data_IF_275070787435
#
_entry.id   IF_275070787435
#
_cell.length_a   1.000
_cell.length_b   1.000
_cell.length_c   1.000
_cell.angle_alpha   90.00
_cell.angle_beta   90.00
_cell.angle_gamma   90.00
#
_symmetry.space_group_name_H-M   'P 1'
#
loop_
_entity.id
_entity.type
_entity.pdbx_description
1 polymer ?
#
# COMPACT_ATOMS: atom_id res chain seq x y z
N UNK A 1 2.25 1.89 -0.16
CA UNK A 1 0.57 2.68 -0.22
C UNK A 1 0.73 4.26 0.41
N UNK A 2 1.20 4.12 1.29
CA UNK A 2 1.60 5.77 2.05
C UNK A 2 2.17 6.49 1.17
N UNK A 3 2.94 6.09 0.50
CA UNK A 3 4.07 7.19 -0.04
C UNK A 3 3.81 7.64 -1.35
N UNK A 4 2.52 6.60 -2.05
CA UNK A 4 1.70 6.69 -3.44
C UNK A 4 0.61 7.98 -2.67
N UNK A 5 0.13 7.76 -1.94
CA UNK A 5 -0.99 8.80 -1.98
C UNK A 5 -0.43 9.66 -1.56
N UNK A 6 0.57 10.18 -0.63
CA UNK A 6 1.13 11.26 -0.37
C UNK A 6 1.49 11.99 -1.26
N UNK A 7 1.74 11.60 -2.44
CA UNK A 7 2.83 11.89 -3.91
C UNK A 7 1.39 12.34 -4.62
N UNK A 8 1.02 11.92 -4.79
CA UNK A 8 -0.90 12.03 -5.33
C UNK A 8 -1.71 13.17 -5.02
N UNK A 9 -1.48 13.19 -3.68
CA UNK A 9 -1.99 14.84 -3.23
C UNK A 9 -0.89 15.62 -2.84
N UNK A 10 0.09 15.82 -3.47
CA UNK A 10 1.05 16.56 -3.49
C UNK A 10 1.67 17.00 -1.80
N UNK A 11 2.02 16.16 -1.22
CA UNK A 11 2.36 16.00 -0.01
C UNK A 11 3.73 15.58 0.06
N UNK A 12 4.31 15.66 1.44
CA UNK A 12 5.56 14.74 1.82
C UNK A 12 5.43 13.92 3.22
N UNK A 13 5.05 12.63 2.63
CA UNK A 13 4.31 11.45 4.01
C UNK A 13 5.72 11.76 5.27
N UNK A 14 7.05 12.18 5.09
CA UNK A 14 7.45 11.93 6.70
C UNK A 14 6.89 13.35 7.11
N UNK A 15 6.53 14.42 6.53
CA UNK A 15 5.98 15.78 7.23
C UNK A 15 3.99 14.99 7.60
N UNK A 16 3.66 14.50 7.55
CA UNK A 16 1.93 14.29 7.83
C UNK A 16 1.82 12.80 8.01
N UNK A 17 2.64 12.20 8.14
CA UNK A 17 2.56 10.61 8.84
C UNK A 17 2.23 10.44 9.81
N UNK A 18 1.03 9.66 10.67
CA UNK A 18 0.95 9.52 12.23
C UNK A 18 0.97 8.02 12.37
N UNK A 19 1.99 7.50 13.64
CA UNK A 19 2.05 6.16 13.13
C UNK A 19 1.48 5.82 14.55
N UNK A 20 0.64 6.52 15.17
CA UNK A 20 0.04 5.80 15.96
C UNK A 20 -0.69 7.11 16.81
N UNK A 21 -1.62 6.78 17.66
CA UNK A 21 -2.66 7.62 18.86
C UNK A 21 -2.77 7.58 20.16
N UNK A 22 -2.95 7.94 21.11
CA UNK A 22 -2.66 7.42 22.46
C UNK A 22 -3.38 7.97 23.53
N UNK A 23 -4.37 8.28 24.12
CA UNK A 23 -4.71 9.40 24.80
C UNK A 23 -5.45 10.41 24.20
N UNK A 24 -5.69 11.63 24.86
CA UNK A 24 -6.28 12.78 23.88
C UNK A 24 -5.52 13.53 22.59
N UNK A 25 -6.00 12.86 21.53
CA UNK A 25 -4.65 13.26 20.60
C UNK A 25 -5.43 14.79 20.04
N UNK A 26 -7.20 15.53 20.16
CA UNK A 26 -7.30 16.04 19.64
C UNK A 26 -8.38 16.00 18.19
N UNK A 27 -8.70 16.60 17.48
CA UNK A 27 -9.77 16.67 16.13
C UNK A 27 -8.24 16.47 15.15
N UNK A 28 -8.73 14.98 14.48
CA UNK A 28 -7.86 14.65 13.31
C UNK A 28 -7.64 15.57 12.15
N UNK A 29 -6.52 16.21 12.02
CA UNK A 29 -6.18 17.55 11.12
C UNK A 29 -6.50 16.81 9.65
N UNK A 30 -7.10 17.19 8.56
CA UNK A 30 -7.47 16.65 7.19
C UNK A 30 -5.77 16.22 6.80
N UNK A 31 -4.74 17.15 6.92
CA UNK A 31 -3.69 16.56 5.95
C UNK A 31 -2.87 14.77 6.13
N UNK A 32 -3.47 14.72 7.49
CA UNK A 32 -2.78 13.75 8.18
C UNK A 32 -3.31 12.01 7.33
N UNK A 33 -2.01 11.57 7.13
CA UNK A 33 -2.17 9.84 6.52
C UNK A 33 -2.18 8.94 8.03
N UNK A 34 -3.10 8.63 8.66
CA UNK A 34 -2.59 7.62 9.86
C UNK A 34 -2.34 6.03 9.29
N UNK A 35 -1.57 5.78 9.72
CA UNK A 35 -1.10 4.36 10.37
C UNK A 35 -1.35 3.27 11.12
N UNK A 36 -2.12 2.36 11.35
CA UNK A 36 -2.38 1.70 12.22
C UNK A 36 -1.93 0.12 11.79
N UNK A 37 -1.29 -0.02 12.54
CA UNK A 37 -0.56 -1.63 12.29
C UNK A 37 -0.73 -2.22 13.70
N UNK A 38 -0.94 -3.52 12.67
CA UNK A 38 -1.37 -4.32 13.87
C UNK A 38 -0.46 -5.95 13.87
N UNK A 39 -0.29 -6.45 14.90
CA UNK A 39 0.28 -7.34 15.14
C UNK A 39 -0.37 -8.89 15.74
N UNK A 40 -0.87 -9.70 15.10
CA UNK A 40 -1.40 -11.05 15.34
C UNK A 40 -1.00 -12.13 15.06
N UNK A 41 -0.63 -13.03 15.46
CA UNK A 41 -0.78 -14.72 15.26
C UNK A 41 0.06 -15.25 14.50
N UNK A 42 -0.36 -15.55 12.96
CA UNK A 42 -0.07 -16.33 11.93
C UNK A 42 -0.43 -15.48 10.96
N UNK A 43 -0.69 -14.24 10.43
CA UNK A 43 -1.01 -13.25 9.91
C UNK A 43 0.03 -13.20 9.02
N UNK A 44 0.02 -13.24 7.45
CA UNK A 44 1.06 -13.48 6.91
C UNK A 44 1.27 -11.90 6.25
N UNK A 45 0.08 -11.07 5.74
CA UNK A 45 -0.41 -10.11 5.81
C UNK A 45 -1.18 -9.50 5.24
N UNK A 46 -2.08 -8.04 5.62
CA UNK A 46 -3.18 -7.79 5.52
C UNK A 46 -2.45 -5.79 5.24
N UNK A 47 -3.08 -5.60 4.63
CA UNK A 47 -2.73 -4.44 3.88
C UNK A 47 -4.49 -3.42 3.76
N UNK A 48 -5.16 -2.68 4.45
CA UNK A 48 -5.96 -1.96 3.70
C UNK A 48 -5.89 -0.18 4.05
N UNK A 49 -5.99 0.17 2.78
CA UNK A 49 -6.32 1.52 2.59
C UNK A 49 -7.74 2.32 2.69
N UNK A 50 -8.25 2.91 3.76
CA UNK A 50 -9.17 3.25 4.17
C UNK A 50 -9.19 4.75 3.73
N UNK A 51 -9.99 5.06 2.44
CA UNK A 51 -10.65 6.44 2.04
C UNK A 51 -12.19 6.79 3.10
N UNK A 52 -12.63 7.30 3.68
CA UNK A 52 -13.42 8.12 4.78
C UNK A 52 -14.25 9.08 4.51
N UNK A 53 -15.26 9.83 3.97
CA UNK A 53 -15.68 10.90 3.94
C UNK A 53 -17.49 10.81 4.25
N UNK A 54 -18.01 11.91 4.65
CA UNK A 54 -19.06 11.80 5.53
C UNK A 54 -20.16 11.19 4.61
N UNK A 55 -21.14 9.87 5.43
CA UNK A 55 -21.75 8.47 4.89
C UNK A 55 -21.07 8.02 4.20
N UNK A 56 -20.65 7.80 3.30
CA UNK A 56 -19.58 6.97 2.94
C UNK A 56 -17.86 6.60 3.60
N UNK A 57 -17.47 5.41 2.64
CA UNK A 57 -16.14 4.64 2.92
C UNK A 57 -16.05 4.24 1.53
N UNK A 58 -14.51 4.19 1.19
CA UNK A 58 -13.90 3.30 -0.15
C UNK A 58 -12.62 2.66 0.77
N UNK A 59 -12.37 1.19 0.20
CA UNK A 59 -11.62 0.65 0.94
C UNK A 59 -10.80 -0.13 -0.21
N UNK A 60 -9.65 -0.03 0.11
CA UNK A 60 -8.91 -0.60 -1.28
C UNK A 60 -7.66 -1.94 -0.35
N UNK A 61 -8.15 -2.84 -0.49
CA UNK A 61 -7.09 -4.25 0.46
C UNK A 61 -6.84 -5.60 0.13
N UNK A 62 -5.89 -5.41 0.21
CA UNK A 62 -4.71 -6.84 0.23
C UNK A 62 -4.52 -7.66 0.94
N UNK A 63 -4.80 -9.16 0.87
CA UNK A 63 -5.05 -10.21 1.64
C UNK A 63 -3.84 -11.42 1.17
N UNK A 64 -3.08 -11.67 1.95
CA UNK A 64 -2.22 -12.62 1.28
C UNK A 64 -2.42 -13.84 2.77
N UNK A 65 -2.62 -14.87 1.96
CA UNK A 65 -3.02 -16.36 2.55
C UNK A 65 -1.41 -16.96 2.68
N UNK A 66 -0.40 -17.05 1.82
CA UNK A 66 0.87 -17.47 1.97
C UNK A 66 1.82 -16.31 1.07
N UNK A 67 3.05 -17.02 1.03
CA UNK A 67 4.19 -15.84 0.02
C UNK A 67 3.97 -16.90 -1.12
N UNK A 68 3.44 -16.92 -1.98
CA UNK A 68 2.78 -17.93 -3.14
C UNK A 68 2.59 -17.08 -3.96
N UNK A 69 1.73 -15.72 -3.26
CA UNK A 69 0.87 -14.82 -4.25
C UNK A 69 2.65 -13.85 -4.59
N UNK A 70 3.73 -14.04 -4.26
CA UNK A 70 5.28 -13.11 -4.56
C UNK A 70 6.08 -14.16 -5.79
N UNK A 71 5.78 -15.18 -5.14
CA UNK A 71 6.55 -16.18 -6.08
C UNK A 71 6.02 -16.05 -7.44
N UNK A 72 4.52 -16.37 -7.70
CA UNK A 72 4.21 -16.16 -8.70
C UNK A 72 3.96 -15.28 -9.29
N UNK A 73 4.22 -13.96 -8.90
CA UNK A 73 4.30 -12.63 -9.38
C UNK A 73 5.95 -12.81 -10.25
N UNK A 74 6.41 -13.01 -9.86
CA UNK A 74 8.20 -13.44 -10.16
C UNK A 74 8.08 -14.45 -11.03
N UNK A 75 7.25 -15.34 -11.09
CA UNK A 75 7.48 -16.08 -12.58
C UNK A 75 6.63 -15.48 -13.73
N UNK A 76 5.50 -15.04 -13.53
CA UNK A 76 5.37 -13.90 -14.74
C UNK A 76 6.06 -12.99 -14.96
N UNK A 77 6.91 -12.52 -14.42
CA UNK A 77 7.71 -11.36 -14.66
C UNK A 77 8.67 -12.11 -15.33
N UNK A 78 9.57 -13.41 -14.94
CA UNK A 78 10.14 -13.90 -15.91
C UNK A 78 9.74 -14.46 -17.47
N UNK A 79 8.23 -14.69 -17.45
CA UNK A 79 7.35 -15.36 -18.77
C UNK A 79 7.52 -13.74 -19.60
N UNK A 80 7.18 -12.51 -19.22
CA UNK A 80 7.29 -11.64 -19.43
C UNK A 80 8.72 -10.97 -20.26
N UNK A 81 9.59 -11.16 -18.96
CA UNK A 81 11.11 -10.66 -19.52
C UNK A 81 11.78 -11.62 -21.18
N UNK A 82 11.20 -12.44 -21.14
CA UNK A 82 11.62 -13.35 -22.62
C UNK A 82 11.22 -12.66 -23.85
N UNK A 83 10.17 -11.73 -23.59
CA UNK A 83 9.87 -10.97 -24.96
C UNK A 83 10.76 -9.68 -25.16
N UNK A 84 11.59 -9.37 -23.99
CA UNK A 84 12.07 -8.19 -23.95
C UNK A 84 14.25 -7.97 -24.40
N UNK A 85 14.24 -6.69 -24.96
CA UNK A 85 15.80 -7.05 -25.32
C UNK A 85 16.28 -6.50 -24.09
N UNK A 86 16.45 -5.63 -23.61
CA UNK A 86 17.04 -4.78 -22.33
C UNK A 86 16.36 -3.39 -22.04
N UNK A 87 16.78 -3.22 -20.59
CA UNK A 87 15.70 -2.48 -19.44
C UNK A 87 16.15 -2.91 -18.45
N UNK A 88 15.63 -1.87 -17.71
CA UNK A 88 15.46 -1.69 -16.39
C UNK A 88 13.81 -1.71 -15.67
N UNK A 89 13.11 -3.04 -15.64
CA UNK A 89 11.41 -3.11 -15.74
C UNK A 89 11.34 -3.57 -13.91
N UNK A 90 9.87 -2.67 -13.86
CA UNK A 90 9.30 -3.14 -12.20
C UNK A 90 8.48 -4.22 -12.43
N UNK A 91 7.23 -4.53 -11.66
CA UNK A 91 5.94 -4.96 -11.86
C UNK A 91 5.44 -4.14 -12.22
N UNK A 92 5.00 -2.83 -12.01
CA UNK A 92 4.18 -2.05 -13.35
C UNK A 92 4.35 -2.24 -14.70
N UNK A 93 5.45 -2.20 -15.16
CA UNK A 93 5.87 -2.62 -16.58
C UNK A 93 5.03 -4.34 -16.86
N UNK A 94 5.36 -4.77 -15.82
CA UNK A 94 4.74 -6.50 -16.21
C UNK A 94 3.13 -6.72 -16.26
N UNK A 95 2.68 -5.87 -15.36
CA UNK A 95 1.46 -5.71 -15.09
C UNK A 95 0.68 -4.76 -16.42
N UNK A 96 1.20 -3.79 -16.95
CA UNK A 96 0.98 -2.50 -17.72
C UNK A 96 -0.06 -1.57 -17.47
N UNK A 97 0.64 -1.14 -16.07
CA UNK A 97 0.04 -0.16 -14.88
C UNK A 97 0.73 0.77 -15.11
#
# INVERSE_FOLDING_TARGET
MGQIIAESLGRDLDTCAVYGREGQTGARKRKTIGFETIRAGDIVGEHTVLFAGEGERVEITHKASSRMTFANGAIRACQWIQQKDHGFFGMQDVLGI
#
